data_IF_462446533255
#
_entry.id   IF_462446533255
#
_cell.length_a   1.000
_cell.length_b   1.000
_cell.length_c   1.000
_cell.angle_alpha   90.00
_cell.angle_beta   90.00
_cell.angle_gamma   90.00
#
_symmetry.space_group_name_H-M   'P 1'
#
loop_
_entity.id
_entity.type
_entity.pdbx_description
1 polymer ?
#
# COMPACT_ATOMS: atom_id res chain seq x y z
N UNK A 1 20.24 -31.81 -4.30
CA UNK A 1 22.07 -31.63 -4.08
C UNK A 1 22.49 -30.21 -3.88
N UNK A 2 21.95 -29.80 -5.12
CA UNK A 2 21.68 -28.03 -5.32
C UNK A 2 21.53 -27.25 -4.38
N UNK A 3 19.79 -27.71 -3.59
CA UNK A 3 19.38 -26.77 -2.75
C UNK A 3 20.05 -26.64 -2.00
N UNK A 4 20.64 -27.66 -1.21
CA UNK A 4 21.72 -28.00 0.00
C UNK A 4 23.16 -27.35 -0.39
N UNK A 5 23.44 -26.68 -1.37
CA UNK A 5 24.55 -26.07 -2.07
C UNK A 5 24.29 -24.59 -1.55
N UNK A 6 22.83 -24.03 -2.27
CA UNK A 6 22.60 -22.63 -1.83
C UNK A 6 22.56 -22.61 -0.65
N UNK A 7 21.91 -23.78 0.25
CA UNK A 7 22.05 -23.62 1.39
C UNK A 7 23.06 -23.05 2.46
N UNK A 8 24.24 -23.82 1.78
CA UNK A 8 25.30 -23.73 2.69
C UNK A 8 26.42 -22.31 2.36
N UNK A 9 26.07 -22.14 1.02
CA UNK A 9 26.53 -20.43 0.66
C UNK A 9 25.99 -19.44 1.10
N UNK A 10 24.47 -19.84 1.78
CA UNK A 10 23.95 -18.30 2.73
C UNK A 10 23.85 -18.39 4.15
N UNK A 11 24.65 -19.63 4.60
CA UNK A 11 25.55 -19.66 6.01
C UNK A 11 26.04 -18.25 5.97
N UNK A 12 27.20 -18.11 5.11
CA UNK A 12 28.07 -17.01 5.09
C UNK A 12 27.61 -15.98 4.76
N UNK A 13 26.78 -15.86 4.28
CA UNK A 13 25.98 -14.49 4.25
C UNK A 13 24.86 -14.30 5.33
N UNK A 14 24.83 -15.25 6.60
CA UNK A 14 24.17 -14.48 7.12
C UNK A 14 25.54 -14.61 8.79
N UNK A 15 26.79 -14.17 8.57
CA UNK A 15 27.76 -13.33 9.47
C UNK A 15 27.80 -11.84 9.24
N UNK A 16 27.84 -10.92 10.36
CA UNK A 16 27.94 -9.64 10.23
C UNK A 16 29.44 -9.53 9.61
N UNK A 17 30.04 -8.44 8.77
CA UNK A 17 29.01 -7.36 8.31
C UNK A 17 28.50 -8.12 6.85
N UNK A 18 28.74 -8.86 6.24
CA UNK A 18 28.50 -9.20 4.63
C UNK A 18 27.07 -9.25 4.83
N UNK A 19 26.30 -10.09 5.39
CA UNK A 19 25.00 -10.29 5.77
C UNK A 19 24.44 -8.31 5.73
N UNK A 20 24.86 -7.75 6.33
CA UNK A 20 24.22 -6.07 6.23
C UNK A 20 24.35 -5.36 4.45
N UNK A 21 25.36 -5.94 3.98
CA UNK A 21 25.28 -5.72 2.34
C UNK A 21 24.51 -6.43 1.48
N UNK A 22 24.40 -7.70 1.63
CA UNK A 22 24.04 -8.40 0.78
C UNK A 22 22.32 -8.68 1.19
N UNK A 23 21.60 -8.44 2.08
CA UNK A 23 20.40 -8.08 2.63
C UNK A 23 19.81 -6.66 2.12
N UNK A 24 20.82 -5.23 2.15
CA UNK A 24 20.55 -4.43 1.61
C UNK A 24 19.69 -4.64 -0.11
N UNK A 25 21.12 -5.66 -0.59
CA UNK A 25 21.21 -5.07 -2.07
C UNK A 25 19.89 -6.15 -2.64
N UNK A 26 19.54 -7.08 -2.00
CA UNK A 26 18.55 -7.81 -1.82
C UNK A 26 17.04 -7.06 -1.48
N UNK A 27 17.08 -6.14 -0.22
CA UNK A 27 15.97 -5.47 -0.23
C UNK A 27 15.88 -4.34 -1.10
N UNK A 28 16.79 -3.61 -1.69
CA UNK A 28 16.57 -2.93 -3.03
C UNK A 28 16.12 -3.36 -3.80
N UNK A 29 16.54 -4.48 -4.27
CA UNK A 29 16.25 -5.31 -5.15
C UNK A 29 14.71 -5.81 -5.56
N UNK A 30 14.16 -5.99 -4.56
CA UNK A 30 12.95 -6.75 -4.21
C UNK A 30 11.89 -5.64 -4.12
N UNK A 31 12.81 -4.23 -3.17
CA UNK A 31 11.86 -3.25 -3.43
C UNK A 31 11.45 -2.34 -4.83
N UNK A 32 12.57 -2.44 -5.60
CA UNK A 32 12.87 -2.03 -6.74
C UNK A 32 11.52 -2.96 -7.81
N UNK A 33 11.48 -4.01 -7.60
CA UNK A 33 10.83 -5.16 -8.28
C UNK A 33 9.01 -4.85 -8.07
N UNK A 34 8.79 -4.70 -6.76
CA UNK A 34 7.68 -4.42 -5.84
C UNK A 34 6.58 -2.99 -6.25
N UNK A 35 8.07 -2.45 -6.56
CA UNK A 35 7.72 -1.22 -7.10
C UNK A 35 7.03 -1.05 -8.60
N UNK A 36 7.81 -1.49 -8.99
CA UNK A 36 7.44 -1.56 -10.72
C UNK A 36 6.13 -2.77 -10.88
N UNK A 37 5.88 -3.30 -10.47
CA UNK A 37 5.24 -4.25 -10.20
C UNK A 37 3.60 -3.22 -9.86
N UNK A 38 4.02 -2.67 -8.63
CA UNK A 38 3.31 -1.94 -7.87
C UNK A 38 2.53 -0.37 -9.22
N UNK A 39 3.51 -0.05 -9.85
CA UNK A 39 3.68 1.05 -10.49
C UNK A 39 2.79 0.67 -11.73
N UNK A 40 3.13 -0.38 -12.57
CA UNK A 40 2.31 -1.18 -13.59
C UNK A 40 0.62 -1.91 -13.53
N UNK A 41 0.58 -2.09 -11.78
CA UNK A 41 -0.47 -2.99 -11.68
C UNK A 41 -1.47 -1.66 -11.16
N UNK A 42 -0.93 -0.66 -10.88
CA UNK A 42 -1.84 0.65 -10.43
C UNK A 42 -1.92 1.25 -11.18
N UNK A 43 -3.16 1.08 -12.16
CA UNK A 43 -3.50 2.17 -12.99
C UNK A 43 -4.15 3.87 -13.02
N UNK A 44 -3.03 4.75 -12.34
CA UNK A 44 -3.03 6.00 -11.59
C UNK A 44 -4.23 6.52 -12.62
N UNK A 45 -4.57 6.40 -13.71
CA UNK A 45 -5.29 7.06 -15.00
C UNK A 45 -6.33 6.80 -14.66
N UNK A 46 -6.29 5.58 -14.33
CA UNK A 46 -8.12 5.34 -13.38
C UNK A 46 -8.67 5.61 -12.40
N UNK A 47 -7.90 6.19 -11.44
CA UNK A 47 -7.95 7.05 -9.99
C UNK A 47 -8.53 7.92 -10.28
N UNK A 48 -7.64 8.48 -11.32
CA UNK A 48 -7.09 10.27 -11.77
C UNK A 48 -9.15 10.23 -12.30
N UNK A 49 -9.57 9.81 -13.18
CA UNK A 49 -10.63 9.79 -13.68
C UNK A 49 -11.81 9.49 -12.70
N UNK A 50 -11.69 8.57 -11.51
CA UNK A 50 -12.87 8.10 -10.87
C UNK A 50 -12.89 9.88 -10.02
N UNK A 51 -11.43 10.41 -9.11
CA UNK A 51 -11.59 11.43 -8.70
C UNK A 51 -12.44 12.79 -9.45
N UNK A 52 -11.67 12.80 -10.33
CA UNK A 52 -12.36 14.18 -11.39
C UNK A 52 -14.28 14.06 -11.73
N UNK A 53 -14.51 12.68 -12.07
CA UNK A 53 -16.00 12.50 -11.96
C UNK A 53 -16.36 12.73 -10.74
N UNK A 54 -16.38 12.24 -9.64
CA UNK A 54 -16.28 12.20 -8.17
C UNK A 54 -16.90 13.80 -8.21
N UNK A 55 -15.54 14.49 -8.06
CA UNK A 55 -15.43 16.11 -8.08
C UNK A 55 -16.98 16.82 -8.87
N UNK A 56 -16.88 16.67 -10.45
CA UNK A 56 -17.56 17.24 -11.15
C UNK A 56 -19.29 16.66 -10.76
N UNK A 57 -19.79 15.39 -10.32
CA UNK A 57 -20.72 15.05 -9.87
C UNK A 57 -21.45 15.93 -8.46
N UNK A 58 -20.31 16.06 -7.57
CA UNK A 58 -20.64 17.03 -6.38
C UNK A 58 -21.27 17.74 -6.90
N UNK A 59 -20.10 18.73 -7.87
CA UNK A 59 -20.15 20.39 -7.86
C UNK A 59 -21.44 20.35 -8.52
N UNK A 60 -21.84 19.23 -9.84
CA UNK A 60 -22.89 19.21 -10.48
C UNK A 60 -24.34 19.65 -9.42
N UNK A 61 -24.47 18.69 -8.34
CA UNK A 61 -25.48 18.46 -7.47
C UNK A 61 -25.32 19.86 -6.44
N UNK A 62 -24.14 20.59 -6.01
CA UNK A 62 -24.28 21.66 -5.49
C UNK A 62 -25.13 22.91 -6.24
N UNK A 63 -24.77 23.12 -7.92
CA UNK A 63 -25.45 23.88 -8.54
C UNK A 63 -26.99 23.31 -9.09
N UNK A 64 -26.84 22.47 -9.08
CA UNK A 64 -28.45 22.14 -9.45
C UNK A 64 -29.35 22.20 -8.02
N UNK A 65 -28.82 22.12 -6.76
CA UNK A 65 -29.43 22.54 -5.68
C UNK A 65 -29.33 24.28 -5.00
N UNK A 66 -28.76 24.83 -5.73
CA UNK A 66 -28.58 26.47 -5.95
C UNK A 66 -29.95 26.75 -6.90
N UNK A 67 -29.88 26.35 -8.09
CA UNK A 67 -31.31 26.32 -8.76
C UNK A 67 -32.24 26.15 -8.76
N UNK A 68 -32.63 25.46 -7.40
CA UNK A 68 -34.10 25.09 -6.92
C UNK A 68 -35.19 24.73 -7.99
N UNK A 69 -34.56 24.15 -8.74
CA UNK A 69 -35.16 23.48 -9.82
C UNK A 69 -35.21 21.61 -9.76
N UNK A 70 -36.46 21.34 -9.37
CA UNK A 70 -36.46 19.87 -9.16
C UNK A 70 -35.79 19.13 -9.87
N UNK A 71 -36.73 19.28 -11.44
CA UNK A 71 -35.92 18.72 -12.49
C UNK A 71 -34.20 18.42 -12.53
N UNK A 72 -33.77 19.30 -12.46
CA UNK A 72 -31.94 19.68 -12.48
C UNK A 72 -31.58 18.79 -11.19
N UNK A 73 -32.56 18.91 -9.82
CA UNK A 73 -31.63 18.29 -8.96
C UNK A 73 -32.21 16.76 -9.03
N UNK A 74 -33.12 15.98 -9.97
CA UNK A 74 -33.34 14.74 -9.82
C UNK A 74 -32.78 14.04 -10.79
N UNK A 75 -31.98 15.13 -11.90
CA UNK A 75 -31.15 14.51 -12.88
C UNK A 75 -29.25 14.06 -12.59
N UNK A 76 -29.10 15.54 -11.24
CA UNK A 76 -27.71 15.29 -11.01
C UNK A 76 -27.55 14.15 -10.23
N UNK A 77 -28.51 13.63 -9.22
CA UNK A 77 -28.65 12.73 -8.23
C UNK A 77 -28.78 11.67 -8.35
N UNK A 78 -29.50 11.06 -9.87
CA UNK A 78 -29.16 10.35 -10.72
C UNK A 78 -27.55 10.10 -11.15
N UNK A 79 -27.08 11.29 -11.52
CA UNK A 79 -25.85 10.91 -12.01
C UNK A 79 -24.52 10.67 -10.26
N UNK A 80 -25.47 11.12 -9.45
CA UNK A 80 -24.21 10.78 -8.17
C UNK A 80 -24.23 9.35 -8.02
N UNK A 81 -25.67 9.14 -8.18
CA UNK A 81 -25.97 7.72 -7.76
C UNK A 81 -25.02 6.61 -8.89
N UNK A 82 -24.75 6.89 -9.93
CA UNK A 82 -24.52 6.14 -11.09
C UNK A 82 -23.07 6.08 -10.87
N UNK A 83 -22.31 7.07 -10.51
CA UNK A 83 -20.61 7.34 -9.77
C UNK A 83 -20.60 7.10 -8.64
N UNK A 84 -21.20 7.21 -7.42
CA UNK A 84 -20.54 5.89 -6.29
C UNK A 84 -21.48 4.70 -6.51
N UNK A 85 -22.16 4.03 -7.53
CA UNK A 85 -22.24 2.43 -7.64
C UNK A 85 -21.45 2.16 -8.36
N UNK A 86 -20.23 2.80 -9.14
CA UNK A 86 -19.09 2.45 -9.98
C UNK A 86 -17.72 2.16 -8.88
N UNK A 87 -18.11 3.35 -7.78
CA UNK A 87 -17.02 3.29 -6.94
C UNK A 87 -17.29 2.14 -5.97
N UNK A 88 -18.46 1.99 -5.93
CA UNK A 88 -18.46 0.66 -4.70
C UNK A 88 -18.33 -0.37 -5.51
N UNK A 89 -18.37 -0.78 -6.13
CA UNK A 89 -18.33 -1.86 -7.42
C UNK A 89 -16.80 -2.08 -7.27
N UNK A 90 -16.07 -1.36 -7.68
CA UNK A 90 -14.35 -0.97 -7.64
C UNK A 90 -13.97 -1.45 -6.33
N UNK A 91 -14.39 -0.70 -5.15
CA UNK A 91 -14.08 -1.03 -3.47
C UNK A 91 -14.38 -2.19 -3.44
N UNK A 92 -15.44 -3.11 -3.55
CA UNK A 92 -15.81 -4.07 -3.35
C UNK A 92 -14.88 -5.60 -4.07
N UNK A 93 -14.54 -5.21 -4.99
CA UNK A 93 -13.77 -5.98 -6.14
C UNK A 93 -12.15 -5.88 -5.26
N UNK A 94 -11.43 -4.49 -4.99
CA UNK A 94 -10.34 -4.26 -3.88
C UNK A 94 -10.56 -4.85 -2.69
N UNK A 95 -11.87 -4.91 -2.24
CA UNK A 95 -11.92 -5.95 -0.76
C UNK A 95 -12.27 -7.50 -1.04
N UNK A 96 -12.14 -7.90 -2.43
CA UNK A 96 -12.61 -9.16 -2.17
C UNK A 96 -11.00 -9.74 -2.80
N UNK A 97 -10.31 -9.12 -3.24
CA UNK A 97 -9.18 -9.19 -3.63
C UNK A 97 -8.42 -9.19 -2.29
N UNK A 98 -8.51 -8.02 -1.41
CA UNK A 98 -7.02 -7.64 0.30
C UNK A 98 -7.94 -9.22 0.63
N UNK A 99 -9.26 -9.86 1.03
CA UNK A 99 -9.85 -10.59 1.49
C UNK A 99 -8.90 -11.94 0.97
N UNK A 100 -8.98 -12.18 -0.21
CA UNK A 100 -8.28 -13.70 -0.81
C UNK A 100 -6.47 -13.17 -0.48
N UNK A 101 -6.02 -12.03 0.13
CA UNK A 101 -4.44 -11.82 0.74
C UNK A 101 -4.40 -11.88 1.83
N UNK A 102 -5.90 -11.65 2.63
CA UNK A 102 -5.81 -12.33 4.36
C UNK A 102 -5.68 -13.76 4.39
N UNK A 103 -6.30 -14.50 3.86
CA UNK A 103 -5.90 -16.00 3.83
C UNK A 103 -4.54 -16.40 4.19
N UNK A 104 -3.97 -16.39 3.12
CA UNK A 104 -2.45 -16.56 3.37
C UNK A 104 -1.73 -16.11 4.54
N UNK A 105 -1.95 -14.20 4.44
CA UNK A 105 -1.51 -13.96 5.62
C UNK A 105 -1.77 -14.21 7.35
N UNK A 106 -3.13 -14.78 7.45
CA UNK A 106 -3.33 -15.26 8.11
C UNK A 106 -2.40 -16.62 8.59
N UNK A 107 -2.34 -17.47 7.55
CA UNK A 107 -1.94 -18.76 7.96
C UNK A 107 0.11 -18.68 8.00
N UNK A 108 0.53 -18.07 7.42
CA UNK A 108 2.16 -17.27 7.48
C UNK A 108 2.05 -17.14 9.16
N UNK A 109 0.92 -16.30 9.85
CA UNK A 109 1.17 -15.57 10.91
C UNK A 109 0.85 -16.99 12.22
N UNK A 110 0.07 -17.70 12.17
CA UNK A 110 -0.42 -18.93 12.93
C UNK A 110 1.12 -19.75 12.51
N UNK A 111 1.78 -19.81 11.67
CA UNK A 111 3.03 -20.89 11.54
C UNK A 111 4.01 -20.63 11.88
N UNK A 112 4.13 -18.49 11.84
CA UNK A 112 4.76 -17.97 12.38
C UNK A 112 5.27 -18.19 14.13
N UNK A 113 4.00 -17.90 14.47
CA UNK A 113 3.25 -17.61 15.82
C UNK A 113 3.47 -19.18 16.60
N UNK A 114 3.69 -20.26 15.72
CA UNK A 114 3.28 -21.49 15.98
C UNK A 114 5.02 -22.10 16.45
N UNK A 115 5.76 -21.79 15.39
CA UNK A 115 7.19 -21.95 14.93
C UNK A 115 8.06 -21.25 16.20
N UNK A 116 7.89 -19.99 16.00
CA UNK A 116 8.84 -18.77 17.05
C UNK A 116 8.09 -18.58 18.14
N UNK A 117 7.24 -18.91 18.35
CA UNK A 117 6.75 -18.24 20.24
C UNK A 117 6.89 -17.06 20.48
N UNK A 118 7.56 -16.81 21.45
CA UNK A 118 7.59 -15.38 21.98
C UNK A 118 9.41 -15.59 21.87
N UNK A 119 9.65 -16.20 21.04
CA UNK A 119 11.64 -16.17 20.55
C UNK A 119 12.36 -14.33 20.70
N UNK A 120 12.98 -14.10 21.21
CA UNK A 120 13.76 -12.99 20.71
C UNK A 120 14.42 -13.27 19.33
N UNK A 121 14.09 -12.73 18.36
CA UNK A 121 15.17 -12.67 17.59
C UNK A 121 16.29 -11.43 17.21
N UNK A 122 15.76 -10.32 17.52
CA UNK A 122 16.41 -9.21 17.37
C UNK A 122 16.33 -8.37 18.73
N UNK A 123 17.70 -7.58 19.03
CA UNK A 123 17.95 -6.74 19.43
C UNK A 123 17.84 -5.26 19.18
N UNK A 124 17.44 -4.37 19.84
CA UNK A 124 17.93 -3.12 19.34
C UNK A 124 19.25 -2.56 20.11
N UNK A 125 20.02 -2.19 19.02
CA UNK A 125 21.06 -1.27 19.65
C UNK A 125 20.74 0.01 20.47
N UNK A 126 20.58 0.74 20.85
CA UNK A 126 19.66 1.27 21.90
C UNK A 126 18.72 1.47 22.66
N UNK A 127 18.58 1.55 24.24
CA UNK A 127 17.45 1.44 24.81
C UNK A 127 16.46 2.83 24.67
N UNK A 128 15.28 2.33 24.23
CA UNK A 128 14.36 3.65 24.35
C UNK A 128 13.09 2.92 25.71
N UNK A 129 12.72 4.25 25.79
CA UNK A 129 11.80 4.33 27.33
C UNK A 129 10.84 3.39 27.11
N UNK A 130 9.87 3.53 25.72
CA UNK A 130 9.27 2.89 25.35
C UNK A 130 8.88 1.60 24.55
N UNK A 131 9.96 1.53 24.22
CA UNK A 131 9.95 0.35 23.75
C UNK A 131 10.85 -0.89 23.87
N UNK A 132 10.33 -2.40 23.95
CA UNK A 132 11.34 -3.76 24.84
C UNK A 132 13.04 -3.44 23.96
N UNK A 133 13.78 -3.58 24.58
CA UNK A 133 15.15 -3.84 23.99
C UNK A 133 14.74 -5.18 23.16
N UNK A 134 14.38 -6.00 23.91
CA UNK A 134 13.76 -7.65 23.01
C UNK A 134 12.61 -7.49 21.92
N UNK A 135 13.10 -7.93 20.52
CA UNK A 135 11.77 -7.66 19.86
C UNK A 135 11.84 -9.34 19.23
N UNK A 136 10.13 -9.71 19.78
CA UNK A 136 9.89 -10.82 19.32
C UNK A 136 9.85 -10.75 17.92
N UNK A 137 9.17 -11.62 17.12
CA UNK A 137 8.93 -12.03 15.76
C UNK A 137 8.03 -11.06 15.28
N UNK A 138 6.99 -11.12 15.83
CA UNK A 138 6.17 -10.15 15.58
C UNK A 138 6.15 -8.64 15.14
N UNK A 139 6.87 -7.91 16.12
CA UNK A 139 7.42 -6.65 16.40
C UNK A 139 8.42 -6.39 15.44
N UNK A 140 9.72 -7.60 15.40
CA UNK A 140 10.35 -7.16 14.01
C UNK A 140 9.55 -6.86 13.16
N UNK A 141 9.04 -7.74 12.62
CA UNK A 141 8.04 -7.91 11.18
C UNK A 141 7.05 -6.60 11.07
N UNK A 142 6.33 -6.35 12.09
CA UNK A 142 5.94 -4.36 11.89
C UNK A 142 7.04 -3.72 11.73
N UNK A 143 8.16 -3.64 12.55
CA UNK A 143 8.96 -2.54 12.31
C UNK A 143 9.54 -2.35 10.83
N UNK A 144 10.35 -3.52 10.63
CA UNK A 144 10.68 -3.88 9.11
C UNK A 144 9.62 -3.68 7.47
N UNK A 145 8.03 -3.72 8.11
CA UNK A 145 7.12 -3.90 7.17
C UNK A 145 6.94 -2.07 7.27
N UNK A 146 7.09 -1.34 8.10
CA UNK A 146 6.87 0.06 8.56
C UNK A 146 7.47 0.81 7.10
N UNK A 147 9.27 0.29 7.73
CA UNK A 147 10.00 0.78 6.77
C UNK A 147 10.13 0.66 5.62
N UNK A 148 10.29 -0.78 5.00
CA UNK A 148 9.36 -0.92 3.84
C UNK A 148 8.23 0.26 3.14
N UNK A 149 7.30 0.09 4.09
CA UNK A 149 6.32 0.94 3.48
C UNK A 149 6.51 2.18 3.14
N UNK A 150 7.24 2.74 4.06
CA UNK A 150 7.96 4.01 3.78
C UNK A 150 9.04 4.41 2.43
N UNK A 151 9.47 3.46 2.96
CA UNK A 151 10.49 3.66 1.33
C UNK A 151 9.60 3.38 0.11
N UNK A 152 8.89 2.16 -0.52
CA UNK A 152 8.28 1.95 -1.24
C UNK A 152 7.41 3.68 -1.52
N UNK A 153 6.60 4.03 -0.42
CA UNK A 153 6.02 5.05 -0.53
C UNK A 153 6.77 6.50 -1.39
N UNK A 154 8.16 6.44 -1.00
CA UNK A 154 8.94 7.48 -1.35
C UNK A 154 9.33 6.91 -3.00
N UNK A 155 9.58 5.49 -3.21
CA UNK A 155 9.84 5.43 -4.14
C UNK A 155 9.00 5.53 -5.43
N UNK A 156 7.67 5.18 -5.37
CA UNK A 156 6.09 5.41 -5.92
C UNK A 156 6.50 7.13 -6.28
N UNK A 157 6.68 7.85 -6.08
CA UNK A 157 6.03 9.61 -6.09
C UNK A 157 4.68 9.37 -5.92
N UNK A 158 4.05 8.95 -5.35
CA UNK A 158 2.59 9.09 -4.63
C UNK A 158 2.45 10.47 -3.74
N UNK A 159 3.57 11.34 -3.56
CA UNK A 159 3.30 12.38 -3.53
C UNK A 159 2.17 12.61 -4.16
N UNK A 160 0.56 13.00 -3.34
CA UNK A 160 -0.31 13.71 -4.37
C UNK A 160 0.50 14.86 -4.71
N UNK A 161 1.17 15.13 -5.39
CA UNK A 161 1.30 16.41 -6.36
C UNK A 161 -0.15 16.16 -7.93
N UNK A 162 -1.03 16.99 -7.11
CA UNK A 162 -2.41 17.54 -8.09
C UNK A 162 -1.73 18.48 -8.37
N UNK A 163 -1.47 18.52 -9.90
CA UNK A 163 -0.61 19.67 -10.92
C UNK A 163 -1.54 20.86 -10.61
N UNK A 164 -1.21 21.78 -10.41
CA UNK A 164 -2.04 23.22 -10.26
C UNK A 164 -2.70 23.42 -11.39
N UNK A 165 -1.83 23.21 -12.63
CA UNK A 165 -2.20 23.38 -13.95
C UNK A 165 -3.56 22.61 -14.27
N UNK A 166 -4.09 22.06 -14.01
CA UNK A 166 -5.39 21.06 -14.05
C UNK A 166 -6.61 22.48 -13.82
N UNK A 167 -6.46 23.13 -12.68
CA UNK A 167 -7.59 24.35 -12.04
C UNK A 167 -7.69 25.02 -12.90
N UNK A 168 -6.52 25.52 -13.74
CA UNK A 168 -6.25 26.59 -14.39
C UNK A 168 -7.00 26.47 -15.97
N UNK A 169 -7.84 25.06 -16.37
CA UNK A 169 -8.06 25.00 -17.83
C UNK A 169 -9.51 24.88 -17.52
N UNK A 170 -10.26 25.04 -16.06
CA UNK A 170 -11.33 24.91 -15.95
C UNK A 170 -11.94 26.52 -15.42
N UNK A 171 -11.07 27.58 -15.26
CA UNK A 171 -11.61 28.79 -15.20
C UNK A 171 -11.41 29.87 -16.13
N UNK A 172 -11.10 28.91 -17.10
CA UNK A 172 -10.89 29.85 -18.25
C UNK A 172 -12.36 29.85 -19.58
#
# INVERSE_FOLDING_TARGET
MLSALVAMELEFLKTPPFATYAILVIAAGLGLITSFVNARMTDLKSYRRMMLDSARAQHQMMEAAKSGNQRAIDKAQKKQQEVMGQQSKMSMDRMKISLFFMIPFLLIWQLLGGFFGNTIIAYFPFQFPFIPMELSVANWYLLCSFASSVLISRLLGLTFEIDPEERAKDEG
#
